data_IF_478408744302
#
_entry.id   IF_478408744302
#
_cell.length_a   1.000
_cell.length_b   1.000
_cell.length_c   1.000
_cell.angle_alpha   90.00
_cell.angle_beta   90.00
_cell.angle_gamma   90.00
#
_symmetry.space_group_name_H-M   'P 1'
#
loop_
_entity.id
_entity.type
_entity.pdbx_description
1 polymer ?
#
# COMPACT_ATOMS: atom_id res chain seq x y z
N UNK A 1 31.09 -1.60 -29.34
CA UNK A 1 30.14 -1.29 -29.03
C UNK A 1 30.26 0.22 -29.38
N UNK A 2 29.36 0.37 -30.10
CA UNK A 2 29.01 1.61 -30.70
C UNK A 2 28.43 2.51 -30.07
N UNK A 3 29.18 3.68 -29.31
CA UNK A 3 28.49 4.61 -28.19
C UNK A 3 27.43 5.27 -29.06
N UNK A 4 26.39 4.81 -29.15
CA UNK A 4 24.89 5.98 -30.15
C UNK A 4 25.20 7.10 -29.00
N UNK A 5 25.60 8.42 -29.99
CA UNK A 5 25.56 9.95 -29.60
C UNK A 5 23.80 9.84 -29.33
N UNK A 6 23.66 10.72 -28.34
CA UNK A 6 22.30 10.87 -27.65
C UNK A 6 22.40 12.79 -27.32
N UNK A 7 21.64 13.01 -28.86
CA UNK A 7 21.58 14.10 -29.07
C UNK A 7 20.80 15.33 -27.39
N UNK A 8 21.61 16.77 -27.76
CA UNK A 8 21.12 17.28 -26.54
C UNK A 8 19.74 17.42 -26.38
N UNK A 9 18.84 17.34 -27.10
CA UNK A 9 17.22 17.52 -26.85
C UNK A 9 17.00 16.51 -26.38
N UNK A 10 17.33 14.87 -26.62
CA UNK A 10 17.11 13.85 -26.23
C UNK A 10 17.90 13.95 -24.43
N UNK A 11 18.57 13.78 -24.55
CA UNK A 11 19.46 14.03 -22.95
C UNK A 11 18.37 15.27 -22.07
N UNK A 12 17.79 15.97 -22.79
CA UNK A 12 17.53 17.13 -21.41
C UNK A 12 15.64 16.57 -21.50
N UNK A 13 15.36 15.87 -22.42
CA UNK A 13 14.12 15.26 -22.07
C UNK A 13 14.22 13.90 -21.05
N UNK A 14 15.27 12.88 -21.27
CA UNK A 14 15.15 12.32 -20.18
C UNK A 14 15.31 12.74 -18.84
N UNK A 15 16.43 13.99 -18.52
CA UNK A 15 16.69 14.49 -18.00
C UNK A 15 15.63 15.03 -16.49
N UNK A 16 14.78 14.97 -17.67
CA UNK A 16 13.21 15.84 -16.91
C UNK A 16 12.07 14.55 -17.15
N UNK A 17 12.50 13.73 -17.60
CA UNK A 17 11.68 12.44 -17.42
C UNK A 17 12.42 12.03 -15.76
N UNK A 18 13.27 11.60 -15.88
CA UNK A 18 13.83 11.36 -14.41
C UNK A 18 13.65 12.01 -13.06
N UNK A 19 13.83 13.90 -13.30
CA UNK A 19 13.22 14.41 -12.52
C UNK A 19 11.71 14.15 -11.75
N UNK A 20 10.92 14.05 -12.99
CA UNK A 20 9.47 13.60 -12.42
C UNK A 20 9.71 12.08 -11.96
N UNK A 21 10.29 11.39 -12.42
CA UNK A 21 10.39 9.85 -11.68
C UNK A 21 10.74 10.17 -10.44
N UNK A 22 11.96 10.90 -9.89
CA UNK A 22 12.01 11.18 -8.57
C UNK A 22 11.06 11.61 -7.22
N UNK A 23 10.07 12.28 -8.20
CA UNK A 23 9.39 12.92 -7.62
C UNK A 23 7.78 12.07 -8.07
N UNK A 24 8.03 11.31 -7.62
CA UNK A 24 6.87 10.75 -8.72
C UNK A 24 5.77 10.45 -7.54
N UNK A 25 4.54 11.09 -7.59
CA UNK A 25 3.28 10.42 -6.77
C UNK A 25 2.19 9.05 -7.85
N UNK A 26 1.69 8.16 -7.27
CA UNK A 26 0.95 7.44 -7.78
C UNK A 26 -0.44 7.91 -7.94
N UNK A 27 -0.28 8.81 -8.51
CA UNK A 27 -1.74 9.91 -9.40
C UNK A 27 -1.80 8.75 -11.26
N UNK A 28 -2.73 8.93 -11.41
CA UNK A 28 -2.87 8.06 -12.63
C UNK A 28 -2.20 8.98 -14.15
N UNK A 29 -2.65 10.27 -13.75
CA UNK A 29 -2.60 11.14 -14.75
C UNK A 29 -0.72 11.47 -14.89
N UNK A 30 -0.14 11.45 -13.51
CA UNK A 30 1.18 12.22 -13.75
C UNK A 30 2.09 10.63 -14.09
N UNK A 31 1.68 9.47 -14.02
CA UNK A 31 2.19 8.31 -14.53
C UNK A 31 1.98 8.25 -16.17
N UNK A 32 0.37 8.36 -16.59
CA UNK A 32 0.40 8.89 -18.08
C UNK A 32 0.74 9.83 -18.72
N UNK A 33 1.27 10.76 -17.93
CA UNK A 33 2.20 12.04 -18.38
C UNK A 33 3.63 11.47 -18.58
N UNK A 34 4.11 10.53 -17.94
CA UNK A 34 5.39 10.08 -18.02
C UNK A 34 5.47 9.74 -19.10
N UNK A 35 4.29 8.04 -19.21
CA UNK A 35 4.65 7.03 -20.35
C UNK A 35 4.37 8.10 -21.41
N UNK A 36 3.30 8.82 -21.90
CA UNK A 36 3.28 9.68 -22.88
C UNK A 36 4.86 10.35 -23.54
N UNK A 37 5.41 11.18 -22.55
CA UNK A 37 6.81 11.62 -23.01
C UNK A 37 7.92 10.35 -22.88
N UNK A 38 8.28 9.81 -22.41
CA UNK A 38 8.79 8.41 -22.86
C UNK A 38 8.56 7.63 -24.10
N UNK A 39 7.04 7.48 -23.95
CA UNK A 39 6.71 6.85 -25.28
C UNK A 39 7.06 7.75 -26.77
N UNK A 40 7.03 8.79 -26.48
CA UNK A 40 7.15 10.44 -27.58
C UNK A 40 8.42 10.08 -27.75
N UNK A 41 9.24 10.30 -26.68
CA UNK A 41 11.01 10.36 -26.94
C UNK A 41 11.16 9.14 -27.91
N UNK A 42 11.18 7.90 -28.00
CA UNK A 42 11.59 6.56 -28.22
C UNK A 42 10.51 6.45 -29.52
N UNK A 43 9.56 6.86 -29.77
CA UNK A 43 8.63 6.49 -31.02
C UNK A 43 7.91 5.22 -30.79
N UNK A 44 7.69 5.05 -29.80
CA UNK A 44 6.81 3.91 -29.67
C UNK A 44 4.95 4.50 -29.55
N UNK A 45 4.40 3.74 -30.37
CA UNK A 45 2.95 3.50 -30.69
C UNK A 45 2.26 3.48 -29.40
N UNK A 46 2.47 2.94 -28.49
CA UNK A 46 1.74 2.68 -27.29
C UNK A 46 2.92 2.57 -25.94
N UNK A 47 2.28 2.61 -24.47
CA UNK A 47 3.06 2.10 -23.42
C UNK A 47 2.40 2.05 -22.42
N UNK A 48 2.64 1.25 -21.37
CA UNK A 48 1.92 0.43 -20.23
C UNK A 48 2.98 0.84 -19.20
N UNK A 49 2.21 1.08 -17.60
CA UNK A 49 3.04 1.25 -16.19
C UNK A 49 2.54 -0.03 -15.75
N UNK A 50 2.87 -0.47 -14.65
CA UNK A 50 2.25 -1.27 -13.74
C UNK A 50 3.07 -1.85 -12.66
N UNK A 51 2.53 -1.10 -11.71
CA UNK A 51 2.79 -1.53 -10.31
C UNK A 51 2.00 -2.64 -9.08
N UNK A 52 2.68 -3.73 -8.77
CA UNK A 52 2.06 -4.80 -8.71
C UNK A 52 3.29 -4.95 -7.32
N UNK A 53 1.97 -4.94 -6.25
CA UNK A 53 2.38 -5.46 -4.82
C UNK A 53 1.50 -6.41 -4.24
N UNK A 54 1.54 -6.58 -3.37
CA UNK A 54 0.34 -7.43 -2.29
C UNK A 54 -0.93 -6.35 -2.15
N UNK A 55 -0.88 -5.04 -2.32
CA UNK A 55 -2.14 -4.35 -2.33
C UNK A 55 -3.18 -4.26 -3.80
N UNK A 56 -3.70 -3.67 -3.99
CA UNK A 56 -3.96 -3.23 -5.11
C UNK A 56 -3.36 -2.65 -6.03
N UNK A 57 -3.28 -3.58 -8.00
CA UNK A 57 -2.49 -3.19 -8.54
C UNK A 57 -2.92 -2.14 -9.15
N UNK A 58 -1.97 -1.45 -8.92
CA UNK A 58 -1.73 -0.13 -10.14
C UNK A 58 -1.57 -0.88 -12.07
N UNK A 59 -2.20 -0.19 -12.63
CA UNK A 59 -1.91 -0.17 -14.19
C UNK A 59 -2.29 1.23 -14.57
N UNK A 60 -1.94 2.01 -15.32
CA UNK A 60 -2.08 2.73 -16.29
C UNK A 60 -1.18 2.62 -17.83
N UNK A 61 -2.32 3.04 -18.92
CA UNK A 61 -1.71 2.54 -19.97
C UNK A 61 -1.81 4.06 -21.15
N UNK A 62 -1.29 3.84 -21.93
CA UNK A 62 -1.04 5.26 -22.70
C UNK A 62 -1.30 5.19 -24.69
N UNK A 63 -2.25 5.24 -25.17
CA UNK A 63 -2.28 5.28 -26.46
C UNK A 63 -2.77 3.92 -26.82
N UNK A 64 -3.38 2.84 -25.46
CA UNK A 64 -3.56 1.09 -25.59
C UNK A 64 -5.43 0.78 -25.81
N UNK A 65 -6.16 1.45 -25.78
CA UNK A 65 -7.57 1.70 -25.41
C UNK A 65 -7.81 0.33 -24.33
N UNK A 66 -9.06 -0.20 -23.89
CA UNK A 66 -9.29 -0.49 -22.59
C UNK A 66 -8.95 -2.07 -22.27
N UNK A 67 -8.42 -2.59 -23.86
CA UNK A 67 -8.08 -4.21 -24.26
C UNK A 67 -6.83 -4.42 -23.33
N UNK A 68 -5.84 -3.57 -22.66
CA UNK A 68 -4.70 -4.12 -21.81
C UNK A 68 -5.08 -4.47 -20.09
N UNK A 69 -6.40 -3.53 -19.87
CA UNK A 69 -6.53 -3.02 -18.67
C UNK A 69 -7.86 -4.33 -18.07
N UNK A 70 -8.49 -4.55 -19.08
CA UNK A 70 -9.36 -5.31 -19.25
C UNK A 70 -9.13 -7.01 -18.97
N UNK A 71 -8.01 -7.00 -19.86
CA UNK A 71 -7.23 -8.56 -19.90
C UNK A 71 -6.81 -8.76 -18.49
N UNK A 72 -5.82 -7.76 -18.15
CA UNK A 72 -4.85 -7.50 -16.75
C UNK A 72 -5.99 -7.95 -15.50
N UNK A 73 -7.03 -6.90 -15.01
CA UNK A 73 -7.92 -7.30 -14.47
C UNK A 73 -8.48 -8.46 -14.06
N UNK A 74 -9.00 -8.79 -15.23
CA UNK A 74 -9.31 -10.59 -15.61
C UNK A 74 -8.52 -11.68 -15.09
N UNK A 75 -7.41 -11.54 -15.41
CA UNK A 75 -6.05 -12.72 -15.29
C UNK A 75 -4.96 -12.26 -14.18
N UNK A 76 -5.62 -11.37 -13.61
CA UNK A 76 -4.18 -10.61 -12.49
C UNK A 76 -5.00 -12.02 -11.36
N UNK A 77 -3.79 -12.72 -10.46
CA UNK A 77 -3.91 -13.90 -9.39
C UNK A 77 -3.28 -13.31 -8.24
N UNK A 78 -3.16 -11.65 -8.17
CA UNK A 78 -2.48 -11.04 -6.87
C UNK A 78 -0.35 -11.86 -7.09
N UNK A 79 0.15 -11.92 -5.63
CA UNK A 79 1.40 -11.75 -5.54
C UNK A 79 1.21 -13.02 -4.48
N UNK A 80 2.05 -13.90 -5.03
CA UNK A 80 2.29 -15.02 -4.08
C UNK A 80 3.56 -14.84 -2.43
N UNK A 81 4.28 -15.82 -1.98
CA UNK A 81 4.95 -16.07 -1.10
C UNK A 81 5.79 -15.32 -0.78
N UNK A 82 6.56 -15.68 -2.53
CA UNK A 82 8.15 -15.58 -3.05
C UNK A 82 8.36 -14.12 -3.56
N UNK A 83 6.97 -13.63 -4.15
CA UNK A 83 6.95 -12.18 -4.54
C UNK A 83 6.59 -12.05 -5.90
N UNK A 84 6.52 -13.28 -6.46
CA UNK A 84 5.68 -13.23 -7.58
C UNK A 84 4.74 -12.98 -8.24
N UNK A 85 4.61 -12.29 -9.40
CA UNK A 85 3.55 -12.04 -9.74
C UNK A 85 2.44 -13.08 -10.36
N UNK A 86 1.11 -13.46 -10.35
CA UNK A 86 0.94 -14.97 -10.47
C UNK A 86 -0.69 -14.16 -11.62
N UNK A 87 -0.76 -15.25 -12.92
CA UNK A 87 -2.08 -14.43 -13.60
C UNK A 87 -2.90 -16.47 -13.79
N UNK A 88 -3.78 -16.15 -13.96
CA UNK A 88 -4.56 -17.08 -14.38
C UNK A 88 -4.37 -17.67 -15.63
N UNK A 89 -3.55 -16.77 -16.88
CA UNK A 89 -3.51 -17.11 -18.01
C UNK A 89 -1.72 -17.68 -17.50
N UNK A 90 -1.68 -19.08 -18.15
CA UNK A 90 -0.65 -19.78 -18.18
C UNK A 90 0.73 -19.30 -18.74
N UNK A 91 0.43 -18.69 -19.95
CA UNK A 91 1.98 -17.77 -20.77
C UNK A 91 2.33 -16.80 -19.87
N UNK A 92 1.20 -15.64 -19.79
CA UNK A 92 1.59 -14.74 -18.87
C UNK A 92 2.16 -15.10 -17.65
N UNK A 93 1.41 -16.14 -16.70
CA UNK A 93 2.25 -16.58 -15.96
C UNK A 93 3.45 -16.94 -15.92
N UNK A 94 4.08 -17.67 -16.58
CA UNK A 94 5.34 -18.29 -16.77
C UNK A 94 6.19 -16.83 -17.28
N UNK A 95 5.81 -16.28 -17.97
CA UNK A 95 6.72 -14.60 -18.63
C UNK A 95 6.68 -13.79 -16.96
N UNK A 96 5.70 -14.17 -16.09
CA UNK A 96 5.57 -13.42 -14.80
C UNK A 96 7.00 -13.74 -14.27
N UNK A 97 6.96 -14.80 -14.02
CA UNK A 97 8.05 -15.87 -13.21
C UNK A 97 9.36 -15.92 -13.89
N UNK A 98 9.61 -16.12 -15.11
CA UNK A 98 11.10 -15.89 -16.08
C UNK A 98 11.36 -13.98 -15.87
N UNK A 99 10.30 -13.01 -15.57
CA UNK A 99 11.02 -11.74 -15.53
C UNK A 99 11.06 -11.56 -14.00
N UNK A 100 10.63 -12.52 -13.74
CA UNK A 100 11.04 -12.72 -11.52
C UNK A 100 12.44 -12.95 -11.37
N UNK A 101 13.12 -14.06 -12.45
CA UNK A 101 14.19 -14.91 -12.31
C UNK A 101 15.12 -14.02 -13.05
N UNK A 102 14.85 -13.30 -14.16
CA UNK A 102 16.05 -12.51 -15.06
C UNK A 102 16.25 -11.09 -13.71
N UNK A 103 15.17 -10.72 -13.45
CA UNK A 103 14.99 -9.59 -12.14
C UNK A 103 15.59 -8.05 -12.79
N UNK A 104 16.05 -7.33 -11.87
CA UNK A 104 15.36 -5.94 -12.55
C UNK A 104 16.27 -5.13 -14.09
N UNK A 105 15.81 -4.43 -15.00
CA UNK A 105 16.92 -4.16 -16.26
C UNK A 105 15.81 -3.74 -16.99
N UNK A 106 16.58 -3.43 -18.10
CA UNK A 106 16.29 -3.31 -19.57
C UNK A 106 15.69 -4.36 -20.41
N UNK A 107 14.59 -5.05 -21.10
CA UNK A 107 14.72 -5.94 -21.66
C UNK A 107 13.44 -5.80 -23.17
N UNK A 108 13.66 -6.79 -24.06
CA UNK A 108 12.97 -6.89 -24.91
C UNK A 108 12.27 -8.38 -24.41
N UNK A 109 11.09 -8.29 -24.80
CA UNK A 109 9.77 -9.60 -25.02
C UNK A 109 10.61 -10.72 -24.96
N UNK A 110 11.70 -11.03 -25.88
CA UNK A 110 12.03 -12.23 -26.50
C UNK A 110 12.79 -12.84 -25.49
N UNK A 111 13.79 -12.05 -24.60
CA UNK A 111 13.96 -12.28 -23.17
C UNK A 111 13.14 -13.21 -22.09
N UNK A 112 12.06 -13.09 -22.35
CA UNK A 112 11.16 -14.13 -21.56
C UNK A 112 10.11 -15.02 -21.87
N UNK A 113 10.25 -15.12 -23.43
CA UNK A 113 9.75 -15.98 -24.30
C UNK A 113 10.26 -16.08 -25.81
N UNK A 114 10.47 -16.99 -26.15
CA UNK A 114 10.51 -17.19 -28.14
C UNK A 114 9.36 -16.01 -28.72
N UNK A 115 9.42 -15.66 -29.32
CA UNK A 115 8.63 -15.04 -30.41
C UNK A 115 7.38 -15.46 -31.07
N UNK A 116 7.13 -16.95 -31.18
CA UNK A 116 6.65 -18.20 -31.53
C UNK A 116 5.58 -18.44 -30.14
N UNK A 117 5.72 -18.44 -28.97
CA UNK A 117 5.01 -18.71 -27.86
C UNK A 117 4.48 -17.24 -27.28
N UNK A 118 4.96 -16.02 -27.95
CA UNK A 118 3.97 -14.57 -27.65
C UNK A 118 3.30 -14.70 -28.33
N UNK A 119 3.42 -14.52 -30.07
CA UNK A 119 2.20 -14.41 -31.02
C UNK A 119 1.17 -15.84 -30.76
N UNK A 120 0.93 -16.97 -29.77
CA UNK A 120 0.49 -18.02 -29.53
C UNK A 120 -0.43 -17.77 -28.47
N UNK A 121 0.19 -16.68 -27.16
CA UNK A 121 -0.27 -16.69 -26.30
C UNK A 121 -1.45 -15.66 -25.92
N UNK A 122 -2.78 -16.11 -25.39
CA UNK A 122 -3.99 -15.49 -25.31
C UNK A 122 -3.94 -13.72 -24.90
N UNK A 123 -2.96 -13.80 -23.84
CA UNK A 123 -2.67 -11.90 -23.73
C UNK A 123 -1.89 -11.32 -25.00
N UNK A 124 -1.34 -11.86 -25.46
CA UNK A 124 -0.55 -10.83 -26.87
C UNK A 124 -1.84 -11.02 -28.06
N UNK A 125 -3.10 -12.16 -28.14
CA UNK A 125 -3.67 -11.86 -28.80
C UNK A 125 -5.36 -11.22 -28.63
N UNK A 126 -4.97 -10.94 -27.44
CA UNK A 126 -6.54 -10.68 -26.71
C UNK A 126 -6.20 -9.06 -26.36
N UNK A 127 -5.32 -9.09 -25.70
CA UNK A 127 -4.42 -7.50 -25.47
C UNK A 127 -3.44 -6.73 -25.74
N UNK A 128 -2.50 -7.18 -25.91
CA UNK A 128 -1.04 -6.86 -26.68
C UNK A 128 -1.48 -6.42 -27.90
N UNK A 129 -1.43 -7.24 -28.81
CA UNK A 129 -1.77 -6.76 -30.37
C UNK A 129 -2.83 -5.83 -30.65
N UNK A 130 -4.15 -5.77 -30.00
CA UNK A 130 -4.78 -4.84 -30.24
C UNK A 130 -4.94 -3.56 -30.00
N UNK A 131 -3.70 -3.76 -29.03
CA UNK A 131 -3.71 -2.66 -27.98
C UNK A 131 -2.44 -1.40 -28.99
N UNK A 132 -1.95 -2.04 -29.93
CA UNK A 132 -0.73 -1.40 -30.63
C UNK A 132 1.15 -2.02 -29.91
N UNK A 133 0.58 -2.90 -29.36
CA UNK A 133 1.92 -3.68 -28.35
C UNK A 133 2.68 -4.68 -29.03
N UNK A 134 2.82 -4.90 -29.81
CA UNK A 134 2.72 -6.41 -30.84
C UNK A 134 4.33 -6.37 -30.47
N UNK A 135 5.27 -5.60 -30.28
CA UNK A 135 6.84 -5.59 -30.11
C UNK A 135 6.45 -5.13 -28.60
N UNK A 136 7.19 -5.29 -27.89
CA UNK A 136 7.31 -4.64 -26.32
C UNK A 136 8.86 -4.73 -26.21
N UNK A 137 9.34 -3.65 -25.85
CA UNK A 137 10.61 -3.15 -25.09
C UNK A 137 10.14 -2.85 -23.70
N UNK A 138 10.84 -2.61 -22.74
CA UNK A 138 10.32 -2.48 -21.37
C UNK A 138 11.66 -2.20 -19.96
N UNK A 139 11.41 -1.57 -18.94
CA UNK A 139 12.31 -1.76 -17.75
C UNK A 139 11.80 -2.21 -16.73
N UNK A 140 11.91 -3.19 -15.82
CA UNK A 140 11.82 -3.86 -14.68
C UNK A 140 12.07 -3.30 -13.58
N UNK A 141 11.33 -3.22 -12.91
CA UNK A 141 12.18 -3.45 -11.26
C UNK A 141 11.80 -4.37 -10.11
N UNK A 142 12.48 -5.27 -10.08
CA UNK A 142 12.40 -6.21 -8.92
C UNK A 142 11.78 -5.41 -7.67
N UNK A 143 10.85 -5.51 -7.02
CA UNK A 143 10.57 -4.98 -5.89
C UNK A 143 10.95 -6.22 -4.40
N UNK A 144 10.68 -5.83 -3.37
CA UNK A 144 10.65 -7.18 -2.11
C UNK A 144 9.49 -8.20 -2.12
N UNK A 145 8.54 -7.38 -2.51
CA UNK A 145 7.12 -8.22 -2.71
C UNK A 145 6.50 -7.52 -4.26
N UNK A 146 6.75 -7.73 -5.30
CA UNK A 146 6.17 -7.89 -6.69
C UNK A 146 7.02 -6.87 -7.29
N UNK A 147 6.54 -6.22 -8.48
CA UNK A 147 7.76 -5.41 -9.38
C UNK A 147 6.71 -4.37 -9.73
N UNK A 148 7.58 -3.74 -10.44
CA UNK A 148 7.62 -2.21 -11.17
C UNK A 148 7.79 -2.46 -12.53
N UNK A 149 7.07 -2.29 -13.18
CA UNK A 149 7.16 -2.25 -14.93
C UNK A 149 6.60 -0.47 -15.63
N UNK A 150 7.92 -0.41 -16.69
CA UNK A 150 7.49 0.38 -17.73
C UNK A 150 7.36 -0.49 -19.38
N UNK A 151 6.52 -0.10 -19.91
CA UNK A 151 6.73 -0.97 -20.98
C UNK A 151 6.33 -0.56 -22.52
N UNK A 152 7.22 0.05 -23.32
CA UNK A 152 6.83 0.57 -24.75
C UNK A 152 6.53 -0.43 -26.12
N UNK A 153 5.54 -0.16 -26.34
CA UNK A 153 4.90 -1.23 -27.56
C UNK A 153 4.83 -0.95 -28.88
N UNK A 154 5.29 -0.99 -29.87
CA UNK A 154 5.48 -0.95 -30.93
C UNK A 154 4.50 -2.25 -32.26
N UNK A 155 3.91 -1.22 -33.01
CA UNK A 155 3.08 -2.06 -33.86
C UNK A 155 3.64 -3.22 -35.10
N UNK A 156 4.61 -2.93 -35.18
CA UNK A 156 5.75 -3.43 -36.49
C UNK A 156 6.85 -3.92 -36.32
N UNK A 157 7.24 -4.85 -36.20
CA UNK A 157 9.52 -5.15 -36.74
C UNK A 157 9.57 -4.09 -36.93
N UNK A 158 9.64 -3.35 -38.15
CA UNK A 158 10.43 -2.43 -38.79
C UNK A 158 10.68 -1.11 -37.81
N UNK A 159 9.32 -0.89 -36.63
CA UNK A 159 9.51 0.26 -35.66
C UNK A 159 10.71 -0.21 -35.02
N UNK A 160 10.25 -1.01 -34.26
CA UNK A 160 11.26 -1.83 -33.26
C UNK A 160 12.62 -1.94 -34.00
N UNK A 161 13.03 -2.48 -35.26
CA UNK A 161 14.12 -2.71 -35.91
C UNK A 161 15.50 -1.36 -35.68
N UNK A 162 14.32 -0.35 -36.28
CA UNK A 162 14.80 1.29 -36.31
C UNK A 162 15.01 2.10 -34.81
N UNK A 163 14.28 1.91 -33.43
CA UNK A 163 14.07 2.66 -32.73
C UNK A 163 14.70 1.76 -31.78
N UNK A 164 14.74 0.44 -31.35
CA UNK A 164 14.83 -0.46 -30.70
C UNK A 164 16.25 -0.27 -29.63
N UNK A 165 17.12 0.07 -30.10
CA UNK A 165 18.74 0.21 -30.06
C UNK A 165 17.94 2.26 -28.85
N UNK A 166 17.29 3.00 -29.99
CA UNK A 166 17.49 4.16 -28.85
C UNK A 166 16.68 3.89 -27.60
N UNK A 167 15.51 3.06 -27.80
CA UNK A 167 14.40 2.48 -26.56
C UNK A 167 15.32 2.19 -25.63
N UNK A 168 16.05 1.23 -25.50
CA UNK A 168 17.13 0.42 -24.83
C UNK A 168 17.90 1.50 -24.34
N UNK A 169 18.26 2.45 -25.08
CA UNK A 169 19.35 3.21 -24.23
C UNK A 169 18.61 4.19 -23.14
N UNK A 170 17.66 4.78 -24.51
CA UNK A 170 16.71 5.87 -22.82
C UNK A 170 15.90 5.05 -21.69
N UNK A 171 15.69 3.66 -21.83
CA UNK A 171 14.96 3.13 -20.89
C UNK A 171 16.25 3.17 -19.93
N UNK A 172 17.05 2.45 -20.49
CA UNK A 172 18.64 2.27 -19.40
C UNK A 172 19.12 3.40 -18.83
N UNK A 173 18.73 4.76 -19.37
CA UNK A 173 18.95 6.01 -18.84
C UNK A 173 18.26 5.88 -17.71
N UNK A 174 16.93 6.02 -18.09
CA UNK A 174 15.72 6.33 -16.94
C UNK A 174 16.05 4.70 -15.80
N UNK A 175 16.21 3.85 -15.89
CA UNK A 175 16.21 2.99 -15.07
C UNK A 175 17.01 3.04 -13.67
N UNK A 176 17.47 4.11 -13.50
CA UNK A 176 18.00 4.53 -12.03
C UNK A 176 17.35 5.26 -11.48
N UNK A 177 16.41 6.06 -11.69
CA UNK A 177 15.25 6.83 -11.10
C UNK A 177 14.38 6.41 -11.11
N UNK A 178 13.98 5.57 -12.35
CA UNK A 178 12.95 4.98 -12.34
C UNK A 178 12.42 3.72 -10.98
N UNK A 179 14.15 2.74 -10.71
CA UNK A 179 14.18 1.33 -9.99
C UNK A 179 14.55 2.54 -8.56
N UNK A 180 14.72 3.79 -8.15
CA UNK A 180 14.69 4.67 -6.80
C UNK A 180 13.32 5.30 -6.53
N UNK A 181 12.55 5.53 -7.46
CA UNK A 181 11.01 5.70 -7.25
C UNK A 181 10.45 4.91 -7.00
N UNK A 182 10.55 3.49 -7.39
CA UNK A 182 9.22 2.63 -6.95
C UNK A 182 9.79 1.63 -5.79
N UNK A 183 11.27 2.04 -5.67
CA UNK A 183 11.58 1.20 -4.47
C UNK A 183 11.31 2.30 -2.95
N UNK A 184 11.57 3.89 -3.26
CA UNK A 184 10.81 4.65 -2.25
C UNK A 184 9.67 4.74 -1.97
N UNK A 185 8.98 4.32 -2.87
CA UNK A 185 6.91 4.40 -2.75
C UNK A 185 6.79 2.63 -2.36
N UNK A 186 7.34 1.89 -2.65
CA UNK A 186 7.15 0.53 -1.88
C UNK A 186 8.07 0.26 -0.60
N UNK A 187 9.05 1.10 -0.22
CA UNK A 187 9.39 1.25 1.16
C UNK A 187 8.44 1.89 1.97
N UNK A 188 7.61 3.40 1.62
CA UNK A 188 6.70 3.88 2.47
C UNK A 188 5.80 3.15 2.37
N UNK A 189 4.74 2.23 1.60
CA UNK A 189 3.71 1.79 1.53
C UNK A 189 3.94 0.51 2.95
N UNK A 190 5.13 0.02 2.66
CA UNK A 190 5.28 -1.33 3.89
C UNK A 190 5.59 -0.29 5.37
N UNK A 191 6.33 0.86 5.26
CA UNK A 191 6.27 1.50 6.85
C UNK A 191 4.83 2.07 6.99
N UNK A 192 4.39 2.25 6.50
CA UNK A 192 2.80 3.15 6.52
C UNK A 192 2.13 1.81 6.84
N UNK A 193 2.13 0.68 6.40
CA UNK A 193 1.03 -0.61 6.54
C UNK A 193 1.73 -1.16 8.31
N UNK A 194 2.99 -1.45 8.39
CA UNK A 194 3.39 -1.34 9.68
C UNK A 194 3.50 -0.76 10.78
N UNK A 195 3.34 0.31 10.61
CA UNK A 195 3.28 1.46 11.62
C UNK A 195 1.42 1.35 11.89
N UNK A 196 0.01 1.27 10.84
CA UNK A 196 -0.76 0.58 11.43
C UNK A 196 -1.12 -0.16 11.88
N UNK A 197 -0.33 -1.55 11.66
CA UNK A 197 -0.25 -2.51 12.39
C UNK A 197 -0.17 -2.20 13.75
N UNK A 198 1.05 -1.97 13.86
CA UNK A 198 1.43 -1.41 15.14
C UNK A 198 0.73 -0.80 16.01
N UNK A 199 0.52 0.67 15.37
CA UNK A 199 -0.97 1.35 16.09
C UNK A 199 -2.29 0.67 16.65
N UNK A 200 -2.46 -0.44 15.54
CA UNK A 200 -3.98 -1.33 15.56
C UNK A 200 -3.66 -2.41 16.98
N UNK A 201 -2.29 -2.58 17.09
CA UNK A 201 -1.55 -3.54 18.13
C UNK A 201 -1.64 -3.20 18.90
N UNK A 202 -1.36 -1.40 18.98
CA UNK A 202 -0.70 -0.72 20.32
C UNK A 202 -2.04 -0.95 21.25
N UNK A 203 -1.17 -0.63 22.86
CA UNK A 203 -2.92 -0.04 24.12
C UNK A 203 -2.79 1.29 24.07
N UNK A 204 -2.20 1.63 23.22
CA UNK A 204 -2.46 3.19 23.16
C UNK A 204 -3.31 4.09 21.89
N UNK A 205 -4.03 4.95 22.59
CA UNK A 205 -5.01 6.10 21.76
C UNK A 205 -4.03 6.96 20.98
N UNK A 206 -4.29 6.90 19.68
CA UNK A 206 -3.45 7.61 18.62
C UNK A 206 -4.00 8.37 18.07
N UNK A 207 -4.61 10.04 17.72
CA UNK A 207 -4.90 10.72 17.34
C UNK A 207 -4.45 11.44 16.51
N UNK A 208 -4.84 11.82 15.32
CA UNK A 208 -4.19 13.00 14.55
C UNK A 208 -5.46 14.31 14.98
N UNK A 209 -4.78 15.29 15.39
CA UNK A 209 -5.50 16.80 15.51
C UNK A 209 -5.53 17.61 14.99
N UNK A 210 -6.21 18.91 14.04
CA UNK A 210 -5.42 19.41 12.89
C UNK A 210 -5.10 20.77 13.76
N UNK A 211 -5.32 21.07 15.23
CA UNK A 211 -4.88 21.89 16.33
C UNK A 211 -3.84 21.20 17.45
N UNK A 212 -3.20 22.15 17.80
CA UNK A 212 -2.22 21.64 19.49
C UNK A 212 -3.17 21.87 20.17
N UNK A 213 -2.89 20.22 20.99
CA UNK A 213 -4.31 19.74 21.55
C UNK A 213 -4.05 21.05 23.04
N UNK A 214 -5.56 21.22 23.26
CA UNK A 214 -5.92 22.44 24.15
C UNK A 214 -5.21 21.85 25.17
N UNK A 215 -5.10 22.62 26.69
CA UNK A 215 -4.70 22.04 27.55
C UNK A 215 -5.58 21.59 28.14
N UNK A 216 -6.66 20.94 28.43
CA UNK A 216 -7.24 20.10 28.60
C UNK A 216 -7.44 18.91 28.41
N UNK A 217 -6.59 18.89 26.93
CA UNK A 217 -6.27 17.29 26.30
C UNK A 217 -4.90 16.90 26.32
N UNK A 218 -4.00 18.02 26.78
CA UNK A 218 -2.77 17.64 27.48
C UNK A 218 -2.20 17.08 28.47
N UNK A 219 -3.33 17.41 29.38
CA UNK A 219 -3.39 16.22 30.60
C UNK A 219 -3.66 14.81 30.69
N UNK A 220 -4.38 14.21 29.26
CA UNK A 220 -4.31 12.85 28.98
C UNK A 220 -3.06 12.48 27.61
N UNK A 221 -2.36 12.90 27.30
CA UNK A 221 -1.69 12.60 25.87
C UNK A 221 -0.30 12.30 27.24
N UNK A 222 0.49 11.25 26.81
CA UNK A 222 1.86 11.09 26.81
C UNK A 222 2.71 12.27 26.23
N UNK A 223 2.43 12.26 24.58
CA UNK A 223 3.10 12.62 24.00
C UNK A 223 2.24 13.34 22.57
N UNK A 224 2.89 14.51 22.63
CA UNK A 224 2.11 15.29 21.60
C UNK A 224 3.65 15.66 20.55
N UNK A 225 3.14 14.90 19.16
CA UNK A 225 4.19 15.07 18.03
C UNK A 225 3.62 16.31 16.85
N UNK A 226 4.35 17.42 16.79
CA UNK A 226 4.12 17.73 15.33
C UNK A 226 4.44 17.33 13.68
N UNK A 227 3.65 17.14 13.14
CA UNK A 227 3.48 16.55 11.86
C UNK A 227 4.59 17.42 11.33
N UNK A 228 5.84 17.00 10.47
CA UNK A 228 6.87 17.16 9.23
C UNK A 228 6.29 18.73 8.70
N UNK A 229 4.91 18.61 8.16
CA UNK A 229 4.26 19.85 7.59
C UNK A 229 3.49 20.54 8.93
N UNK A 230 3.57 21.74 9.32
CA UNK A 230 2.93 22.72 10.24
C UNK A 230 1.73 22.70 10.07
N UNK A 231 0.83 22.73 8.89
CA UNK A 231 -0.55 22.56 8.37
C UNK A 231 -1.25 21.30 8.95
N UNK A 232 0.02 19.98 8.97
CA UNK A 232 -0.73 18.94 8.78
C UNK A 232 -1.26 18.42 10.08
N UNK A 233 -0.96 19.34 11.48
CA UNK A 233 -1.33 18.92 12.55
C UNK A 233 -0.14 18.54 13.92
N UNK A 234 -0.99 17.50 14.32
CA UNK A 234 -0.05 16.97 15.47
C UNK A 234 -0.59 15.03 15.65
N UNK A 235 0.48 14.79 16.01
CA UNK A 235 -0.32 13.15 16.60
C UNK A 235 0.06 13.50 18.29
N UNK A 236 -1.25 12.28 18.62
CA UNK A 236 -1.24 13.07 19.86
C UNK A 236 -1.21 11.07 20.64
N UNK A 237 -0.66 11.21 21.43
CA UNK A 237 -0.03 9.50 21.92
C UNK A 237 -1.00 8.97 23.35
N UNK A 238 -1.86 8.68 23.45
CA UNK A 238 -2.77 9.18 24.95
C UNK A 238 -3.10 7.15 25.36
N UNK A 239 -2.98 6.29 26.89
CA UNK A 239 -3.39 5.70 27.11
C UNK A 239 -4.51 5.21 26.53
N UNK A 240 -5.20 4.38 26.47
CA UNK A 240 -6.67 3.61 25.99
C UNK A 240 -7.44 4.26 26.86
N UNK A 241 -8.61 5.11 26.49
CA UNK A 241 -9.96 5.64 26.93
C UNK A 241 -10.32 4.25 27.99
N UNK A 242 -10.93 4.63 29.09
CA UNK A 242 -11.93 3.34 29.72
C UNK A 242 -12.85 3.36 29.43
N UNK A 243 -13.36 3.71 28.14
CA UNK A 243 -14.56 2.97 26.98
C UNK A 243 -14.25 2.09 26.15
N UNK A 244 -12.63 2.44 25.33
CA UNK A 244 -12.20 0.99 24.73
C UNK A 244 -12.01 -0.21 25.46
N UNK A 245 -11.17 0.17 26.58
CA UNK A 245 -10.88 -1.26 27.40
C UNK A 245 -12.35 -1.78 28.28
N UNK A 246 -13.04 -1.09 28.74
CA UNK A 246 -14.52 -1.46 29.32
C UNK A 246 -15.25 -2.49 27.77
N UNK A 247 -14.94 -1.85 26.68
CA UNK A 247 -15.79 -2.50 25.16
C UNK A 247 -14.74 -3.67 24.89
N UNK A 248 -13.74 -3.98 25.67
CA UNK A 248 -12.89 -4.79 25.16
C UNK A 248 -12.75 -6.32 26.52
N UNK A 249 -12.75 -5.64 27.96
CA UNK A 249 -13.59 -6.43 28.90
C UNK A 249 -15.19 -6.94 28.57
N UNK A 250 -15.61 -6.65 28.11
CA UNK A 250 -17.24 -6.73 27.11
C UNK A 250 -17.36 -7.62 26.26
N UNK A 251 -16.48 -7.75 25.35
CA UNK A 251 -16.14 -8.80 24.24
C UNK A 251 -15.57 -9.44 24.73
N UNK A 252 -14.29 -9.86 25.65
CA UNK A 252 -13.49 -11.15 25.92
C UNK A 252 -14.69 -11.55 26.89
N UNK A 253 -15.06 -11.06 27.90
CA UNK A 253 -16.03 -11.80 28.80
C UNK A 253 -17.40 -11.43 29.06
N UNK A 254 -17.64 -11.50 27.90
CA UNK A 254 -19.13 -11.52 27.73
C UNK A 254 -20.01 -10.24 28.64
N UNK A 255 -19.70 -9.49 28.99
CA UNK A 255 -20.44 -8.26 29.89
C UNK A 255 -22.03 -8.07 29.40
N UNK A 256 -22.50 -8.04 30.35
CA UNK A 256 -23.94 -6.93 29.70
C UNK A 256 -23.62 -5.62 29.48
N UNK A 257 -24.42 -4.82 28.36
CA UNK A 257 -24.69 -3.42 28.12
C UNK A 257 -24.13 -2.49 29.80
N UNK A 258 -25.09 -3.34 30.72
CA UNK A 258 -24.55 -2.33 31.58
C UNK A 258 -23.64 -2.52 32.91
N UNK A 259 -23.06 -4.44 32.21
CA UNK A 259 -21.89 -4.77 33.09
C UNK A 259 -20.64 -3.52 32.28
N UNK A 260 -20.65 -3.25 31.37
CA UNK A 260 -20.01 -2.89 30.41
C UNK A 260 -19.78 -1.36 31.06
N UNK A 261 -20.72 -0.56 30.85
CA UNK A 261 -20.73 0.93 31.84
C UNK A 261 -20.15 0.72 32.94
N UNK A 262 -20.28 -0.48 34.02
CA UNK A 262 -19.69 -0.36 35.29
C UNK A 262 -18.54 -0.15 35.11
N UNK A 263 -18.24 -1.20 34.02
CA UNK A 263 -16.36 -1.41 33.45
C UNK A 263 -15.65 -0.01 33.56
N UNK A 264 -16.25 0.77 32.66
CA UNK A 264 -16.00 1.90 32.19
C UNK A 264 -16.00 2.81 34.07
N UNK A 265 -16.81 2.91 34.42
CA UNK A 265 -16.71 3.41 35.45
C UNK A 265 -15.71 3.18 36.79
N UNK A 266 -15.57 1.61 36.57
CA UNK A 266 -14.71 1.17 37.32
C UNK A 266 -12.99 1.67 37.11
N UNK A 267 -13.05 1.65 35.86
CA UNK A 267 -11.53 2.06 34.98
C UNK A 267 -11.65 3.42 35.06
N UNK A 268 -12.79 4.32 35.26
CA UNK A 268 -12.59 5.67 35.26
C UNK A 268 -11.43 5.96 36.83
N UNK A 269 -12.11 5.04 37.80
CA UNK A 269 -11.47 5.52 39.13
C UNK A 269 -12.60 5.75 39.76
N UNK A 270 -13.86 6.16 39.31
CA UNK A 270 -14.73 6.04 40.15
C UNK A 270 -15.71 5.24 41.47
N UNK A 271 -16.00 5.62 42.88
CA UNK A 271 -16.32 4.93 43.56
C UNK A 271 -17.71 4.40 43.43
N UNK A 272 -18.32 3.21 44.08
CA UNK A 272 -19.48 2.97 43.72
C UNK A 272 -20.76 3.81 43.63
N UNK A 273 -20.46 4.63 44.66
CA UNK A 273 -21.99 5.78 44.92
C UNK A 273 -21.64 6.35 43.70
N UNK A 274 -20.18 6.90 43.07
CA UNK A 274 -20.17 7.94 41.94
C UNK A 274 -20.08 7.05 40.63
N UNK A 275 -20.36 5.66 40.70
CA UNK A 275 -21.09 5.33 39.38
C UNK A 275 -22.36 4.65 39.58
N UNK A 276 -22.50 4.59 40.97
CA UNK A 276 -24.53 4.40 40.89
C UNK A 276 -25.28 6.01 40.11
N UNK A 277 -24.32 6.73 40.85
CA UNK A 277 -25.00 8.41 40.37
C UNK A 277 -25.12 8.59 38.80
N UNK A 278 -23.82 8.37 38.41
CA UNK A 278 -23.32 8.03 36.38
C UNK A 278 -24.25 6.96 35.78
N UNK A 279 -24.96 6.09 36.50
CA UNK A 279 -25.50 4.96 35.72
C UNK A 279 -27.19 5.39 35.62
N UNK A 280 -27.56 6.51 36.51
CA UNK A 280 -28.95 6.55 37.53
C UNK A 280 -29.63 5.25 38.27
N UNK A 281 -28.67 4.66 38.89
CA UNK A 281 -29.26 3.87 39.96
C UNK A 281 -29.01 3.68 40.98
N UNK A 282 -29.79 2.56 41.99
CA UNK A 282 -29.29 2.38 43.14
C UNK A 282 -28.00 2.49 44.03
N UNK A 283 -27.09 2.37 44.79
CA UNK A 283 -25.91 1.85 45.01
C UNK A 283 -25.84 0.29 45.09
N UNK A 284 -26.90 -0.06 45.99
CA UNK A 284 -26.91 -1.33 45.85
C UNK A 284 -26.51 -2.64 44.43
N UNK A 285 -27.52 -1.89 43.58
CA UNK A 285 -27.51 -2.00 42.19
C UNK A 285 -26.38 -1.68 41.43
N UNK A 286 -25.39 -0.72 41.58
CA UNK A 286 -24.50 -0.53 41.25
C UNK A 286 -23.34 -1.60 42.15
N UNK A 287 -23.62 -1.67 43.34
CA UNK A 287 -22.07 -2.81 44.08
C UNK A 287 -22.99 -4.13 43.25
N UNK A 288 -24.00 -4.94 43.01
CA UNK A 288 -24.24 -5.93 42.38
C UNK A 288 -23.92 -5.54 41.01
N UNK A 289 -23.59 -5.12 40.08
CA UNK A 289 -22.86 -4.29 38.85
C UNK A 289 -21.82 -4.69 39.24
N UNK A 290 -20.85 -3.93 39.93
CA UNK A 290 -19.48 -4.21 39.93
C UNK A 290 -18.44 -5.84 40.55
N UNK A 291 -19.29 -5.98 41.39
CA UNK A 291 -19.76 -7.67 41.54
C UNK A 291 -19.41 -8.52 40.81
N UNK A 292 -20.07 -8.47 39.86
CA UNK A 292 -20.76 -9.34 38.48
C UNK A 292 -19.20 -9.67 37.69
N UNK A 293 -19.21 -7.87 37.40
CA UNK A 293 -18.01 -7.65 36.33
C UNK A 293 -16.36 -7.91 37.03
N UNK A 294 -16.30 -8.01 38.29
CA UNK A 294 -15.10 -8.59 39.01
C UNK A 294 -14.91 -10.23 39.07
N UNK A 295 -16.31 -10.89 39.22
CA UNK A 295 -16.74 -11.92 39.06
C UNK A 295 -16.47 -12.41 37.44
N UNK A 296 -16.85 -11.85 36.29
CA UNK A 296 -16.95 -12.63 35.14
C UNK A 296 -15.65 -12.46 34.77
N UNK A 297 -14.70 -11.18 35.13
CA UNK A 297 -13.23 -11.18 34.71
C UNK A 297 -12.42 -11.68 35.30
N UNK A 298 -12.63 -12.08 36.46
CA UNK A 298 -11.41 -13.32 37.43
C UNK A 298 -11.06 -12.14 38.41
N UNK A 299 -11.34 -10.79 38.06
CA UNK A 299 -10.51 -10.18 38.89
C UNK A 299 -11.04 -10.02 40.29
N UNK A 300 -9.85 -9.94 41.17
CA UNK A 300 -10.12 -9.98 42.92
C UNK A 300 -10.38 -7.88 43.36
N UNK A 301 -9.85 -7.34 42.65
CA UNK A 301 -9.62 -6.08 43.04
C UNK A 301 -9.66 -5.19 41.81
N UNK A 302 -10.14 -3.67 41.62
CA UNK A 302 -10.07 -2.90 40.92
C UNK A 302 -8.86 -2.54 40.46
N UNK A 303 -7.53 -3.01 41.11
CA UNK A 303 -6.57 -2.56 40.66
C UNK A 303 -5.99 -3.95 39.68
N UNK A 304 -6.02 -4.64 39.66
CA UNK A 304 -6.66 -5.89 39.31
C UNK A 304 -7.36 -5.73 37.75
N UNK A 305 -8.47 -4.99 37.78
CA UNK A 305 -9.62 -5.72 36.63
C UNK A 305 -8.87 -4.08 35.99
N UNK A 306 -7.89 -3.77 35.86
CA UNK A 306 -7.55 -2.18 35.31
C UNK A 306 -5.96 -2.72 34.48
N UNK A 307 -5.25 -3.47 35.20
CA UNK A 307 -4.16 -4.30 34.39
C UNK A 307 -4.18 -5.29 33.30
N UNK A 308 -5.95 -6.51 33.95
CA UNK A 308 -6.38 -6.97 33.16
C UNK A 308 -6.93 -6.72 31.61
N UNK A 309 -7.73 -5.40 31.99
CA UNK A 309 -8.07 -4.54 30.59
C UNK A 309 -7.14 -3.95 29.73
N UNK A 310 -5.71 -3.70 30.51
CA UNK A 310 -4.89 -3.12 29.41
C UNK A 310 -4.00 -4.01 28.79
N UNK A 311 -3.84 -5.37 29.60
CA UNK A 311 -3.16 -6.69 29.07
C UNK A 311 -4.12 -7.91 27.49
N UNK A 312 -5.49 -7.13 27.52
CA UNK A 312 -5.96 -7.70 26.49
C UNK A 312 -6.10 -6.82 25.17
N UNK A 313 -5.03 -7.66 24.65
CA UNK A 313 -4.55 -6.59 23.21
C UNK A 313 -6.01 -6.65 21.99
N UNK A 314 -6.23 -6.06 21.19
CA UNK A 314 -7.52 -6.44 20.52
C UNK A 314 -7.30 -6.97 19.26
N UNK A 315 -8.03 -8.35 19.65
CA UNK A 315 -7.59 -9.21 18.64
C UNK A 315 -9.02 -8.50 17.75
N UNK A 316 -8.93 -8.27 16.74
CA UNK A 316 -9.68 -7.61 15.38
C UNK A 316 -10.37 -9.36 15.30
N UNK A 317 -12.11 -9.42 15.52
CA UNK A 317 -12.43 -10.90 14.84
C UNK A 317 -11.75 -10.72 13.58
N UNK A 318 -11.45 -12.14 13.64
CA UNK A 318 -11.62 -12.41 12.04
C UNK A 318 -12.73 -12.65 11.13
#
# INVERSE_FOLDING_TARGET
MQIMEIDLHTALKVADIQKRLLELELQPEVVEGILQDTASLVEADAAMAAWLNEGTPLLTTWNTGPQIEEYFYRTFAGVDRDGNIRSTDPDLDNINLTRRQIGSGVYRESAFASREIIEHAAFHREAFYPAGMNYVVGMTKRLAVGEAVFAMGYCSDKALAITGEKTETVLNLLLPAFASAFASLDHQARTQERLQHAIAESDMDIRLTDNEPGSSEVGRAFLNLPLPDPDAGYISISPPDAAILAKRLANTFGLTKRQEVMARCLLDGLSTKEAAARMKISVNTARRHCEAVLARTGSRRRSALNRLARSITSSLPK
#
